data_IF_291701341240
#
_entry.id   IF_291701341240
#
_cell.length_a   1.000
_cell.length_b   1.000
_cell.length_c   1.000
_cell.angle_alpha   90.00
_cell.angle_beta   90.00
_cell.angle_gamma   90.00
#
_symmetry.space_group_name_H-M   'P 1'
#
loop_
_entity.id
_entity.type
_entity.pdbx_description
1 polymer ?
#
# COMPACT_ATOMS: atom_id res chain seq x y z
N UNK A 1 -13.32 40.32 16.66
CA UNK A 1 -14.59 39.93 16.45
C UNK A 1 -14.22 38.86 15.96
N UNK A 2 -14.02 37.04 17.25
CA UNK A 2 -13.73 35.84 16.55
C UNK A 2 -14.89 34.99 16.81
N UNK A 3 -15.55 34.55 15.81
CA UNK A 3 -16.76 33.55 15.97
C UNK A 3 -16.09 32.77 14.22
N UNK A 4 -16.40 31.44 14.22
CA UNK A 4 -16.55 30.93 14.97
C UNK A 4 -15.99 28.94 14.71
N UNK A 5 -14.81 28.16 15.45
CA UNK A 5 -14.99 26.80 15.09
C UNK A 5 -16.19 26.27 14.67
N UNK A 6 -16.16 25.54 13.35
CA UNK A 6 -17.33 24.53 12.43
C UNK A 6 -16.43 23.57 11.95
N UNK A 7 -16.05 22.54 11.81
CA UNK A 7 -17.05 21.48 12.59
C UNK A 7 -17.59 20.84 11.33
N UNK A 8 -16.14 20.41 10.58
CA UNK A 8 -17.08 19.60 9.30
C UNK A 8 -16.67 17.94 9.68
N UNK A 9 -17.63 17.24 9.66
CA UNK A 9 -17.60 16.59 10.51
C UNK A 9 -16.93 14.90 10.40
N UNK A 10 -16.08 14.47 11.67
CA UNK A 10 -15.24 13.06 11.57
C UNK A 10 -16.81 12.00 11.13
N UNK A 11 -16.56 11.64 10.07
CA UNK A 11 -17.78 10.84 9.95
C UNK A 11 -17.05 9.20 10.11
N UNK A 12 -16.91 8.83 11.16
CA UNK A 12 -16.73 7.84 11.58
C UNK A 12 -17.59 6.28 11.18
N UNK A 13 -16.86 5.97 9.94
CA UNK A 13 -17.10 4.60 9.51
C UNK A 13 -15.48 3.91 9.87
N UNK A 14 -15.53 2.98 11.06
CA UNK A 14 -14.77 2.12 11.01
C UNK A 14 -13.26 1.87 10.35
N UNK A 15 -12.53 1.99 11.08
CA UNK A 15 -11.02 1.33 9.96
C UNK A 15 -11.39 -0.43 10.40
N UNK A 16 -12.32 -1.37 9.52
CA UNK A 16 -11.84 -2.80 8.79
C UNK A 16 -10.47 -2.00 8.17
N UNK A 17 -9.64 -1.98 9.10
CA UNK A 17 -8.28 -2.26 8.56
C UNK A 17 -7.85 -3.43 7.28
N UNK A 18 -8.65 -2.41 6.10
CA UNK A 18 -8.96 -3.04 5.24
C UNK A 18 -7.34 -2.92 4.63
N UNK A 19 -6.76 -4.32 4.12
CA UNK A 19 -5.27 -4.06 3.63
C UNK A 19 -5.06 -3.05 2.30
N UNK A 20 -4.24 -2.41 1.73
CA UNK A 20 -4.93 -1.76 0.52
C UNK A 20 -3.19 -2.46 -0.28
N UNK A 21 -3.99 -2.05 -1.62
CA UNK A 21 -2.95 -2.27 -2.53
C UNK A 21 -1.79 -1.82 -2.75
N UNK A 22 -0.08 -2.17 -2.43
CA UNK A 22 0.40 -1.61 -2.58
C UNK A 22 1.07 -0.67 -3.69
N UNK A 23 0.26 -1.24 -4.81
CA UNK A 23 0.65 -0.72 -6.17
C UNK A 23 -0.65 0.13 -6.82
N UNK A 24 -1.68 0.12 -6.22
CA UNK A 24 -2.79 1.10 -6.62
C UNK A 24 -4.01 1.86 -5.43
N UNK A 25 -3.15 1.04 -4.54
CA UNK A 25 -3.99 1.69 -3.26
C UNK A 25 -5.56 1.57 -3.08
N UNK A 26 -6.18 0.49 -4.29
CA UNK A 26 -7.51 -0.24 -4.07
C UNK A 26 -7.73 -0.99 -2.61
N UNK A 27 -8.63 -0.91 -1.94
CA UNK A 27 -9.00 -1.96 -1.46
C UNK A 27 -9.12 -3.46 -1.46
N UNK A 28 -8.01 -4.23 -0.61
CA UNK A 28 -7.71 -5.66 -0.85
C UNK A 28 -8.94 -6.41 -0.08
N UNK A 29 -9.78 -7.33 -0.94
CA UNK A 29 -10.37 -7.99 0.04
C UNK A 29 -9.94 -9.27 0.20
N UNK A 30 -10.55 -10.53 0.17
CA UNK A 30 -10.38 -11.89 0.89
C UNK A 30 -9.19 -12.47 -0.08
N UNK A 31 -8.99 -12.35 -1.13
CA UNK A 31 -8.08 -12.52 -2.14
C UNK A 31 -7.42 -11.58 -2.43
N UNK A 32 -5.90 -11.87 -2.00
CA UNK A 32 -5.06 -10.91 -1.81
C UNK A 32 -3.76 -11.87 -2.00
N UNK A 33 -2.84 -11.56 -3.37
CA UNK A 33 -1.28 -12.14 -3.45
C UNK A 33 -0.14 -11.17 -2.59
N UNK A 34 -0.18 -12.01 -2.24
CA UNK A 34 1.34 -12.08 -0.90
C UNK A 34 2.63 -12.03 -1.84
N UNK A 35 3.58 -10.86 -1.71
CA UNK A 35 5.05 -11.08 -2.34
C UNK A 35 5.82 -10.18 -1.19
N UNK A 36 6.82 -10.63 -1.55
CA UNK A 36 7.85 -10.04 -0.92
C UNK A 36 8.66 -9.03 -1.44
N UNK A 37 8.99 -7.95 -1.11
CA UNK A 37 9.60 -6.91 -1.80
C UNK A 37 10.85 -6.23 0.01
N UNK A 38 12.11 -6.21 -0.44
CA UNK A 38 12.91 -5.85 0.31
C UNK A 38 13.32 -5.93 1.84
N UNK A 39 12.73 -7.13 1.76
CA UNK A 39 12.51 -8.38 3.20
C UNK A 39 11.42 -8.04 3.69
N UNK A 40 9.99 -7.21 3.24
CA UNK A 40 9.44 -7.13 3.66
C UNK A 40 7.53 -7.34 2.95
N UNK A 41 7.01 -8.30 3.46
CA UNK A 41 6.05 -8.86 2.43
C UNK A 41 4.56 -7.44 2.98
N UNK A 42 4.32 -8.01 1.47
CA UNK A 42 3.15 -6.60 1.10
C UNK A 42 2.02 -7.52 0.00
N UNK A 43 0.69 -7.22 -0.08
CA UNK A 43 -0.81 -7.27 -0.47
C UNK A 43 -1.12 -6.87 -1.98
N UNK A 44 -1.60 -7.79 -2.84
CA UNK A 44 -1.60 -7.26 -4.32
C UNK A 44 -3.11 -7.43 -4.44
N UNK A 45 -3.81 -6.43 -5.59
CA UNK A 45 -5.33 -7.02 -5.67
C UNK A 45 -4.97 -8.40 -6.50
N UNK A 46 -4.11 -7.67 -7.59
CA UNK A 46 -4.08 -8.66 -8.78
C UNK A 46 -2.37 -9.24 -8.60
N UNK A 47 -2.67 -10.46 -10.01
CA UNK A 47 -1.02 -10.50 -10.39
C UNK A 47 -0.07 -9.57 -10.92
N UNK A 48 -1.15 -8.95 -11.65
CA UNK A 48 -0.56 -7.68 -12.37
C UNK A 48 0.35 -6.93 -11.74
N UNK A 49 -0.18 -6.32 -10.83
CA UNK A 49 0.45 -5.40 -9.39
C UNK A 49 1.74 -5.97 -9.13
N UNK A 50 1.27 -7.80 -8.78
CA UNK A 50 2.35 -8.07 -8.18
C UNK A 50 3.80 -8.25 -8.55
N UNK A 51 3.59 -8.64 -9.83
CA UNK A 51 4.68 -8.63 -11.30
C UNK A 51 5.06 -7.19 -11.79
N UNK A 52 4.26 -6.07 -11.28
CA UNK A 52 4.99 -5.24 -11.41
C UNK A 52 5.96 -4.04 -9.87
N UNK A 53 5.14 -4.54 -8.86
CA UNK A 53 6.13 -4.32 -8.24
C UNK A 53 7.35 -5.32 -7.73
N UNK A 54 7.58 -6.61 -8.31
CA UNK A 54 8.09 -7.35 -8.30
C UNK A 54 9.36 -6.99 -9.50
N UNK A 55 8.62 -6.18 -10.45
CA UNK A 55 10.07 -6.13 -11.20
C UNK A 55 11.25 -4.53 -10.52
N UNK A 56 10.23 -3.80 -10.20
CA UNK A 56 10.56 -2.61 -9.67
C UNK A 56 11.35 -3.09 -8.47
N UNK A 57 11.42 -4.16 -7.45
CA UNK A 57 11.44 -4.40 -6.50
C UNK A 57 13.23 -5.02 -6.96
N UNK A 58 12.98 -6.02 -8.05
CA UNK A 58 14.02 -6.67 -8.66
C UNK A 58 15.45 -5.73 -8.76
N UNK A 59 14.84 -4.24 -9.70
CA UNK A 59 15.65 -3.27 -10.19
C UNK A 59 16.67 -2.73 -8.76
N UNK A 60 15.21 -2.03 -8.36
CA UNK A 60 16.00 -1.59 -6.69
C UNK A 60 17.04 -2.68 -5.70
N UNK A 61 16.86 -3.83 -5.53
CA UNK A 61 17.25 -4.98 -4.76
C UNK A 61 19.05 -4.98 -5.70
N UNK A 62 18.81 -5.47 -6.82
CA UNK A 62 20.00 -5.43 -7.72
C UNK A 62 20.96 -3.18 -7.30
N UNK A 63 20.28 -2.48 -7.53
CA UNK A 63 20.96 -1.16 -7.40
C UNK A 63 21.66 -1.13 -5.91
N UNK A 64 21.03 -1.65 -4.72
CA UNK A 64 21.39 -1.66 -3.15
C UNK A 64 22.22 -2.33 -2.97
N UNK A 65 22.29 -3.67 -3.49
CA UNK A 65 23.56 -4.65 -3.36
C UNK A 65 24.90 -4.44 -3.86
N UNK A 66 25.21 -2.64 -4.61
CA UNK A 66 26.15 -2.43 -5.22
C UNK A 66 26.66 -1.30 -4.91
N UNK A 67 26.59 -1.21 -3.22
CA UNK A 67 27.25 0.19 -2.64
C UNK A 67 27.38 0.04 -1.09
N UNK A 68 28.52 -1.03 -1.23
CA UNK A 68 29.56 -0.69 0.21
C UNK A 68 30.85 -1.14 0.05
#
# INVERSE_FOLDING_TARGET
>A
MSLSRSGDGQSEDHPMKKTTCAACDCELGAETITVKLGGKTVEVCCQECAEALNEAEAATSAAATGRE
#
